data_IF_039950132460
#
_entry.id   IF_039950132460
#
_cell.length_a   1.000
_cell.length_b   1.000
_cell.length_c   1.000
_cell.angle_alpha   90.00
_cell.angle_beta   90.00
_cell.angle_gamma   90.00
#
_symmetry.space_group_name_H-M   'P 1'
#
loop_
_entity.id
_entity.type
_entity.pdbx_description
1 polymer ?
#
# COMPACT_ATOMS: atom_id res chain seq x y z
N UNK A 1 -53.28 -15.44 37.34
CA UNK A 1 -52.59 -15.12 36.20
C UNK A 1 -52.04 -13.24 36.05
N UNK A 2 -51.23 -13.35 35.95
CA UNK A 2 -50.43 -11.87 35.72
C UNK A 2 -49.38 -12.15 34.73
N UNK A 3 -49.39 -11.86 33.62
CA UNK A 3 -48.97 -11.58 32.83
C UNK A 3 -47.84 -9.85 32.66
N UNK A 4 -47.02 -10.59 32.43
CA UNK A 4 -45.35 -9.94 32.52
C UNK A 4 -45.43 -8.74 31.50
N UNK A 5 -45.46 -7.50 31.80
CA UNK A 5 -45.56 -6.90 30.59
C UNK A 5 -44.04 -6.31 30.80
N UNK A 6 -43.45 -6.66 29.62
CA UNK A 6 -41.79 -6.55 29.71
C UNK A 6 -41.54 -5.24 28.58
N UNK A 7 -41.42 -3.92 29.05
CA UNK A 7 -41.20 -3.10 28.21
C UNK A 7 -40.05 -3.05 27.53
N UNK A 8 -39.66 -3.45 26.93
CA UNK A 8 -37.99 -2.97 25.44
C UNK A 8 -38.17 -2.04 25.77
N UNK A 9 -37.30 -0.84 26.10
CA UNK A 9 -37.21 0.13 25.91
C UNK A 9 -35.60 0.15 25.05
N UNK A 10 -35.84 0.33 24.06
CA UNK A 10 -34.60 0.10 22.96
C UNK A 10 -33.78 1.81 23.17
N UNK A 11 -32.80 1.61 24.17
CA UNK A 11 -32.00 2.97 24.07
C UNK A 11 -31.11 2.87 23.00
N UNK A 12 -31.61 3.29 22.22
CA UNK A 12 -30.84 3.51 20.25
C UNK A 12 -29.52 4.40 21.38
N UNK A 13 -28.21 3.64 21.65
CA UNK A 13 -27.09 4.42 22.24
C UNK A 13 -26.43 5.52 21.18
N UNK A 14 -26.80 6.56 20.54
CA UNK A 14 -25.78 7.49 19.80
C UNK A 14 -24.50 7.71 20.66
N UNK A 15 -23.92 6.33 20.64
CA UNK A 15 -22.13 6.86 21.33
C UNK A 15 -21.82 8.04 20.48
N UNK A 16 -21.85 9.24 21.66
CA UNK A 16 -21.26 10.36 21.09
C UNK A 16 -19.67 10.10 20.81
N UNK A 17 -18.96 9.75 19.42
CA UNK A 17 -17.73 9.71 19.02
C UNK A 17 -17.55 11.33 19.13
N UNK A 18 -15.88 11.09 19.69
CA UNK A 18 -15.14 12.21 19.76
C UNK A 18 -14.92 12.86 18.63
N UNK A 19 -15.16 14.57 18.53
CA UNK A 19 -14.85 15.54 17.58
C UNK A 19 -13.88 14.99 16.86
N UNK A 20 -13.50 14.32 16.01
CA UNK A 20 -12.44 13.74 14.50
C UNK A 20 -12.80 15.00 13.84
N UNK A 21 -12.11 15.70 13.79
CA UNK A 21 -11.74 16.16 12.44
C UNK A 21 -11.97 16.22 11.27
N UNK A 22 -13.16 16.18 10.94
CA UNK A 22 -13.48 15.77 9.89
C UNK A 22 -12.75 15.99 7.99
N UNK A 23 -12.13 15.39 7.18
CA UNK A 23 -11.08 15.74 6.04
C UNK A 23 -12.23 16.00 5.37
N UNK A 24 -11.71 17.53 4.22
CA UNK A 24 -12.80 17.87 2.93
C UNK A 24 -13.40 16.67 2.36
N UNK A 25 -12.84 15.28 2.33
CA UNK A 25 -13.41 14.22 1.43
C UNK A 25 -14.42 13.79 2.02
N UNK A 26 -14.67 13.31 3.63
CA UNK A 26 -15.79 13.17 4.42
C UNK A 26 -16.85 14.17 5.04
N UNK A 27 -16.75 15.40 4.38
CA UNK A 27 -17.58 16.58 4.72
C UNK A 27 -18.54 16.26 3.08
N UNK A 28 -17.81 16.44 1.64
CA UNK A 28 -18.14 16.42 1.06
C UNK A 28 -19.12 14.50 0.79
N UNK A 29 -18.61 13.63 1.07
CA UNK A 29 -19.64 12.25 1.20
C UNK A 29 -21.00 12.32 1.90
N UNK A 30 -20.47 13.60 3.43
CA UNK A 30 -21.81 13.49 4.05
C UNK A 30 -22.91 13.88 3.32
N UNK A 31 -22.34 15.14 2.68
CA UNK A 31 -23.24 16.02 2.33
C UNK A 31 -24.07 15.51 0.86
N UNK A 32 -23.52 14.49 -0.07
CA UNK A 32 -24.27 13.49 -0.82
C UNK A 32 -25.00 12.64 -0.28
N UNK A 33 -24.38 11.90 1.21
CA UNK A 33 -25.45 11.03 2.08
C UNK A 33 -26.88 11.71 2.04
N UNK A 34 -26.33 13.27 2.74
CA UNK A 34 -27.84 14.08 3.38
C UNK A 34 -28.68 13.96 2.02
N UNK A 35 -27.92 14.52 0.80
CA UNK A 35 -29.08 14.52 -0.46
C UNK A 35 -30.03 13.64 -0.76
N UNK A 36 -29.39 12.61 -0.75
CA UNK A 36 -29.94 11.28 -1.16
C UNK A 36 -30.69 10.39 0.09
N UNK A 37 -30.57 10.75 1.20
CA UNK A 37 -31.13 10.26 2.63
C UNK A 37 -33.18 11.53 2.59
N UNK A 38 -32.73 12.92 2.11
CA UNK A 38 -33.65 13.61 2.15
C UNK A 38 -34.60 13.77 1.18
N UNK A 39 -34.10 12.41 -0.05
CA UNK A 39 -35.02 12.27 -0.96
C UNK A 39 -36.11 11.07 -0.55
N UNK A 40 -34.95 10.27 -0.25
CA UNK A 40 -35.87 8.71 0.37
C UNK A 40 -37.12 9.41 1.20
N UNK A 41 -36.54 10.38 2.24
CA UNK A 41 -37.34 10.32 3.50
C UNK A 41 -38.31 11.66 3.16
N UNK A 42 -38.20 12.57 2.36
CA UNK A 42 -38.99 13.48 1.66
C UNK A 42 -39.23 14.26 2.89
N UNK A 43 -38.31 14.62 3.86
CA UNK A 43 -39.10 15.07 4.77
C UNK A 43 -39.61 16.96 4.81
N UNK A 44 -39.27 17.40 3.46
CA UNK A 44 -40.06 18.80 3.55
C UNK A 44 -41.23 18.97 3.29
N UNK A 45 -42.20 17.66 2.61
CA UNK A 45 -43.48 17.79 2.78
C UNK A 45 -44.54 16.28 2.99
N UNK A 46 -44.54 16.27 4.00
CA UNK A 46 -45.50 15.28 4.39
C UNK A 46 -47.05 14.59 3.51
N UNK A 47 -47.18 15.71 2.60
CA UNK A 47 -48.32 15.19 1.53
C UNK A 47 -47.82 15.24 0.10
N UNK A 48 -46.66 15.31 -0.10
CA UNK A 48 -46.20 15.00 -1.47
C UNK A 48 -46.22 13.48 -1.44
N UNK A 49 -46.50 13.04 -2.66
CA UNK A 49 -46.07 11.58 -2.91
C UNK A 49 -44.99 11.04 -3.27
N UNK A 50 -44.79 10.14 -2.09
CA UNK A 50 -43.61 9.34 -1.72
C UNK A 50 -42.81 8.59 -3.43
N UNK A 51 -41.41 9.03 -3.30
CA UNK A 51 -41.01 8.15 -4.65
C UNK A 51 -41.22 6.93 -5.00
N UNK A 52 -41.67 6.61 -5.90
CA UNK A 52 -42.20 5.17 -6.83
C UNK A 52 -41.18 4.33 -6.33
N UNK A 53 -41.17 3.09 -6.28
CA UNK A 53 -40.15 2.12 -5.48
C UNK A 53 -39.41 1.86 -7.05
N UNK A 54 -39.21 2.20 -8.37
CA UNK A 54 -38.33 2.30 -8.91
C UNK A 54 -37.60 3.46 -8.57
N UNK A 55 -37.84 4.52 -8.82
CA UNK A 55 -37.11 5.82 -8.48
C UNK A 55 -36.49 5.25 -7.11
N UNK A 56 -36.82 5.05 -6.47
CA UNK A 56 -35.65 4.59 -5.13
C UNK A 56 -34.75 3.51 -5.14
N UNK A 57 -35.17 2.53 -5.91
CA UNK A 57 -33.89 1.82 -6.92
C UNK A 57 -32.96 2.44 -7.41
N UNK A 58 -33.21 3.42 -8.67
CA UNK A 58 -32.83 3.98 -9.20
C UNK A 58 -31.45 4.85 -8.82
N UNK A 59 -31.88 5.49 -8.12
CA UNK A 59 -31.13 6.45 -7.02
C UNK A 59 -30.40 5.82 -5.72
N UNK A 60 -30.56 4.96 -5.25
CA UNK A 60 -29.90 3.91 -4.83
C UNK A 60 -29.06 3.00 -5.44
N UNK A 61 -28.92 2.26 -6.57
CA UNK A 61 -28.32 1.76 -7.55
C UNK A 61 -26.79 3.34 -8.07
N UNK A 62 -27.46 4.16 -8.13
CA UNK A 62 -26.60 5.82 -8.31
C UNK A 62 -25.56 5.41 -6.86
N UNK A 63 -26.41 6.05 -6.15
CA UNK A 63 -25.68 6.25 -4.68
C UNK A 63 -24.33 5.01 -3.79
N UNK A 64 -24.62 3.89 -4.85
CA UNK A 64 -23.72 2.63 -4.50
C UNK A 64 -22.72 2.40 -5.16
N UNK A 65 -22.72 3.44 -6.77
CA UNK A 65 -21.54 3.68 -7.37
C UNK A 65 -20.55 4.47 -6.60
N UNK A 66 -21.00 5.03 -5.74
CA UNK A 66 -20.15 6.49 -5.05
C UNK A 66 -19.18 5.79 -4.01
N UNK A 67 -17.55 6.17 -4.22
CA UNK A 67 -16.66 5.02 -3.46
C UNK A 67 -16.98 5.99 -2.13
N UNK A 68 -16.95 4.77 -0.97
CA UNK A 68 -16.79 5.69 0.53
C UNK A 68 -15.65 5.81 0.47
N UNK A 69 -15.38 7.29 1.37
CA UNK A 69 -14.20 7.64 1.69
C UNK A 69 -13.63 6.35 2.84
N UNK A 70 -12.33 5.86 2.78
CA UNK A 70 -11.77 5.04 3.40
C UNK A 70 -11.87 6.03 4.91
N UNK A 71 -11.56 4.60 5.62
CA UNK A 71 -11.43 5.65 7.32
C UNK A 71 -10.19 5.52 7.49
N UNK A 72 -9.50 6.56 8.34
CA UNK A 72 -8.06 6.25 8.69
C UNK A 72 -7.46 4.59 9.23
N UNK A 73 -7.88 4.09 10.00
CA UNK A 73 -7.88 2.95 9.94
C UNK A 73 -7.70 1.87 8.78
N UNK A 74 -8.71 1.80 7.88
CA UNK A 74 -8.86 0.94 6.55
C UNK A 74 -7.74 1.31 5.54
N UNK A 75 -6.90 2.88 5.94
CA UNK A 75 -6.19 3.86 5.21
C UNK A 75 -4.71 3.21 5.36
N UNK A 76 -4.43 2.97 7.17
CA UNK A 76 -3.16 2.48 7.65
C UNK A 76 -3.48 0.87 7.52
N UNK A 77 -3.85 0.07 7.49
CA UNK A 77 -4.06 -1.29 6.91
C UNK A 77 -3.53 -1.88 5.77
N UNK A 78 -4.45 -1.14 4.41
CA UNK A 78 -3.65 -1.04 3.14
C UNK A 78 -2.10 -0.67 3.05
N UNK A 79 -1.82 0.31 3.68
CA UNK A 79 -0.15 0.90 4.07
C UNK A 79 0.75 -0.47 4.66
N UNK A 80 0.28 -1.04 5.55
CA UNK A 80 1.04 -1.87 6.42
C UNK A 80 1.18 -3.37 5.60
N UNK A 81 0.06 -3.64 4.72
CA UNK A 81 -0.24 -4.45 3.39
C UNK A 81 0.71 -4.42 2.76
N UNK A 82 0.77 -3.17 1.85
CA UNK A 82 2.03 -2.82 1.17
C UNK A 82 3.27 -2.90 1.63
N UNK A 83 3.63 -2.40 2.79
CA UNK A 83 4.92 -2.15 3.37
C UNK A 83 5.52 -3.45 3.52
N UNK A 84 4.25 -4.68 4.07
CA UNK A 84 4.82 -6.39 4.32
C UNK A 84 4.73 -6.92 2.94
N UNK A 85 4.67 -6.90 1.96
CA UNK A 85 4.22 -7.18 0.65
C UNK A 85 6.06 -6.89 -0.27
N UNK A 86 6.08 -5.73 0.45
CA UNK A 86 7.74 -4.86 -0.28
C UNK A 86 8.46 -5.84 0.51
N UNK A 87 8.23 -5.85 1.64
CA UNK A 87 9.84 -6.34 2.72
C UNK A 87 10.00 -8.00 2.56
N UNK A 88 8.46 -8.49 1.83
CA UNK A 88 8.59 -9.95 1.44
C UNK A 88 9.17 -10.43 0.07
N UNK A 89 9.09 -9.30 -0.86
CA UNK A 89 9.93 -9.31 -2.23
C UNK A 89 11.50 -9.15 -2.08
N UNK A 90 11.74 -8.18 -1.34
CA UNK A 90 13.00 -7.80 -0.74
C UNK A 90 13.69 -8.94 0.05
N UNK A 91 12.87 -9.91 1.08
CA UNK A 91 13.88 -11.12 1.58
C UNK A 91 13.67 -12.65 0.90
N UNK A 92 12.92 -12.47 -0.26
CA UNK A 92 12.99 -13.35 -1.55
C UNK A 92 14.18 -13.22 -1.91
N UNK A 93 14.28 -11.76 -2.63
CA UNK A 93 15.71 -11.64 -3.65
C UNK A 93 16.85 -11.85 -2.48
N UNK A 94 16.95 -11.55 -1.66
CA UNK A 94 17.84 -11.49 -0.36
C UNK A 94 18.52 -12.87 -0.52
N UNK A 95 17.35 -14.16 -0.46
CA UNK A 95 17.42 -15.34 -0.14
C UNK A 95 18.13 -16.07 -1.53
N UNK A 96 17.81 -15.56 -2.48
CA UNK A 96 17.63 -16.48 -3.90
C UNK A 96 19.66 -15.55 -4.23
N UNK A 97 19.67 -14.02 -3.14
CA UNK A 97 20.89 -14.11 -3.57
C UNK A 97 21.91 -14.59 -2.58
N UNK A 98 21.55 -14.87 -1.62
CA UNK A 98 22.58 -16.00 -0.56
C UNK A 98 23.22 -17.27 -0.97
N UNK A 99 21.53 -17.66 -1.69
CA UNK A 99 22.29 -18.86 -2.11
C UNK A 99 23.23 -18.89 -3.40
N UNK A 100 22.94 -17.81 -4.77
CA UNK A 100 24.10 -17.83 -5.24
C UNK A 100 25.27 -17.47 -5.19
N UNK A 101 25.42 -17.04 -4.01
CA UNK A 101 26.85 -16.47 -3.49
C UNK A 101 27.30 -18.29 -2.66
N UNK A 102 26.67 -18.77 -2.08
CA UNK A 102 27.16 -20.27 -1.45
C UNK A 102 27.21 -20.88 -2.97
N UNK A 103 26.56 -21.12 -3.86
CA UNK A 103 27.10 -21.91 -5.02
C UNK A 103 28.08 -21.40 -5.94
N UNK A 104 28.51 -20.24 -5.30
CA UNK A 104 29.79 -19.76 -6.63
C UNK A 104 31.25 -20.96 -5.77
N UNK A 105 31.54 -21.82 -6.20
CA UNK A 105 33.40 -22.26 -5.26
C UNK A 105 33.94 -20.59 -6.05
N UNK A 106 34.79 -20.34 -5.06
CA UNK A 106 35.61 -19.47 -5.65
C UNK A 106 36.86 -19.99 -6.14
N UNK A 107 36.74 -20.82 -7.47
CA UNK A 107 37.60 -21.11 -8.51
C UNK A 107 38.18 -20.07 -9.32
N UNK A 108 38.24 -18.53 -8.89
CA UNK A 108 39.73 -18.11 -9.21
C UNK A 108 41.08 -18.38 -8.69
N UNK A 109 41.82 -18.67 -10.16
CA UNK A 109 43.20 -19.46 -9.86
C UNK A 109 43.81 -18.32 -9.15
N UNK A 110 44.62 -18.33 -8.42
CA UNK A 110 45.43 -17.73 -7.70
C UNK A 110 46.05 -16.41 -8.56
N UNK A 111 45.82 -15.32 -8.93
CA UNK A 111 46.81 -14.65 -9.91
C UNK A 111 48.23 -14.69 -10.31
N UNK A 112 48.51 -14.80 -11.19
CA UNK A 112 49.43 -15.07 -11.75
C UNK A 112 51.10 -14.67 -11.05
N UNK A 113 52.11 -15.32 -10.39
CA UNK A 113 52.87 -14.18 -9.53
C UNK A 113 53.37 -13.47 -10.50
N UNK A 114 53.61 -12.34 -9.67
CA UNK A 114 54.17 -11.06 -10.70
C UNK A 114 55.45 -11.27 -11.18
N UNK A 115 55.93 -11.38 -12.16
CA UNK A 115 57.28 -11.35 -13.23
C UNK A 115 57.82 -9.67 -12.67
N UNK A 116 58.84 -9.85 -11.54
CA UNK A 116 59.74 -9.09 -11.24
C UNK A 116 61.03 -9.25 -12.55
N UNK A 117 61.25 -8.00 -12.92
CA UNK A 117 62.64 -7.91 -14.09
C UNK A 117 63.48 -6.71 -13.30
N UNK A 118 64.76 -7.04 -13.44
CA UNK A 118 65.65 -6.35 -12.77
C UNK A 118 66.05 -5.48 -13.85
N UNK A 119 65.92 -4.66 -13.52
CA UNK A 119 66.26 -3.02 -14.80
C UNK A 119 66.97 -2.49 -14.23
N UNK A 120 68.35 -3.35 -15.26
CA UNK A 120 69.78 -2.65 -14.97
C UNK A 120 70.02 -1.39 -15.34
N UNK A 121 69.45 -0.59 -16.26
CA UNK A 121 69.39 0.57 -16.53
C UNK A 121 69.19 1.64 -15.47
N UNK A 122 68.31 1.12 -14.45
CA UNK A 122 67.39 2.00 -13.46
C UNK A 122 67.92 1.71 -12.30
N UNK A 123 68.74 0.49 -11.95
CA UNK A 123 69.00 -0.54 -10.72
C UNK A 123 68.06 -0.66 -9.72
N UNK A 124 66.73 -1.20 -10.37
CA UNK A 124 65.79 -0.88 -9.62
C UNK A 124 64.30 -1.97 -10.27
N UNK A 125 63.92 -3.17 -8.91
CA UNK A 125 63.22 -4.04 -9.56
C UNK A 125 61.66 -3.66 -10.26
N UNK A 126 61.63 -3.71 -11.05
CA UNK A 126 60.34 -3.62 -12.08
C UNK A 126 59.38 -4.44 -12.12
N UNK A 127 58.17 -4.24 -11.51
CA UNK A 127 57.01 -5.36 -12.12
C UNK A 127 56.38 -4.96 -13.71
N UNK A 128 56.53 -6.35 -14.37
CA UNK A 128 55.86 -5.65 -15.91
C UNK A 128 54.29 -5.78 -15.90
N UNK A 129 53.98 -4.75 -15.12
CA UNK A 129 52.37 -4.14 -15.74
C UNK A 129 52.47 -4.08 -17.26
N UNK A 130 51.50 -5.64 -17.84
CA UNK A 130 51.39 -6.05 -19.00
C UNK A 130 51.57 -4.14 -20.14
N UNK A 131 52.94 -4.95 -20.70
CA UNK A 131 52.67 -3.82 -22.54
C UNK A 131 51.69 -3.97 -22.95
N UNK A 132 51.44 -2.85 -23.25
CA UNK A 132 50.04 -2.24 -24.17
C UNK A 132 50.81 -2.59 -25.64
N UNK A 133 49.92 -3.52 -26.09
CA UNK A 133 50.13 -4.40 -27.47
C UNK A 133 50.60 -2.78 -28.66
N UNK A 134 51.48 -2.97 -28.81
CA UNK A 134 52.01 -2.17 -30.27
C UNK A 134 51.87 -3.08 -31.01
N UNK A 135 50.93 -1.80 -32.29
CA UNK A 135 50.68 -2.84 -33.42
C UNK A 135 52.12 -2.98 -34.02
N UNK A 136 52.24 -3.46 -35.08
CA UNK A 136 53.08 -4.21 -36.17
C UNK A 136 52.95 -3.35 -37.70
N UNK A 137 53.81 -2.72 -37.91
CA UNK A 137 53.96 -2.17 -38.93
C UNK A 137 53.97 -3.06 -40.29
#
# INVERSE_FOLDING_TARGET
MTAQKQIYSYSFIFNATPQRKQTHKQRKYRAIVGKYLMFLMNPHNPYAEPPCKEMRRRRLDEFAKIPVPRTKEESLAKKEEEIEQRRARIEEENRLRAERIHLKPTLRPPPPPKRFAFNCLKFLWVSDRGAPNQPSK
#
